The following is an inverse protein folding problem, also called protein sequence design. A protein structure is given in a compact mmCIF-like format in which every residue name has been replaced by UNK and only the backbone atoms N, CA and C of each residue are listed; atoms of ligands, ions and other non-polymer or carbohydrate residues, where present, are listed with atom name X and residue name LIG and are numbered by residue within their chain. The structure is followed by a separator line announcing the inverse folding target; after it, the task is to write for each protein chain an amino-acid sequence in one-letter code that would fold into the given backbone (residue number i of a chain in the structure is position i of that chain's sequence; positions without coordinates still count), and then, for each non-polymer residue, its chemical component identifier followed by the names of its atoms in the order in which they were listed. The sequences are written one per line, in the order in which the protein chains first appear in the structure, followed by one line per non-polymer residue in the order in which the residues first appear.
data_IF_189663163328
#
_entry.id   IF_189663163328
#
_cell.length_a   1.000
_cell.length_b   1.000
_cell.length_c   1.000
_cell.angle_alpha   90.00
_cell.angle_beta   90.00
_cell.angle_gamma   90.00
#
_symmetry.space_group_name_H-M   'P 1'
#
loop_
_entity.id
_entity.type
_entity.pdbx_description
1 polymer ?
#
# COMPACT_ATOMS: atom_id res chain seq x y z
N UNK A 1 28.23 57.81 -11.55
CA UNK A 1 28.24 56.40 -12.05
C UNK A 1 27.05 56.01 -11.73
N UNK A 2 26.13 56.25 -11.51
CA UNK A 2 24.59 55.60 -11.11
C UNK A 2 23.80 54.98 -12.07
N UNK A 3 23.54 55.12 -13.07
CA UNK A 3 23.10 55.38 -13.95
C UNK A 3 22.68 53.66 -15.02
N UNK A 4 24.14 52.82 -14.70
CA UNK A 4 24.38 51.71 -15.51
C UNK A 4 23.65 50.55 -15.00
N UNK A 5 24.03 50.67 -13.11
CA UNK A 5 23.37 49.27 -12.27
C UNK A 5 21.81 49.20 -12.79
N UNK A 6 21.47 50.56 -12.60
CA UNK A 6 19.73 50.50 -12.54
C UNK A 6 19.00 49.66 -13.72
N UNK A 7 19.69 49.82 -15.25
CA UNK A 7 19.22 49.18 -16.27
C UNK A 7 19.75 47.90 -16.47
N UNK A 8 20.88 47.46 -15.94
CA UNK A 8 21.03 45.87 -15.81
C UNK A 8 19.91 45.46 -15.22
N UNK A 9 19.51 45.64 -13.71
CA UNK A 9 18.68 44.76 -12.75
C UNK A 9 17.53 44.62 -13.14
N UNK A 10 17.26 45.67 -13.87
CA UNK A 10 15.51 45.57 -14.63
C UNK A 10 15.35 44.61 -16.05
N UNK A 11 16.66 44.52 -16.52
CA UNK A 11 16.84 43.51 -17.38
C UNK A 11 16.59 41.96 -17.19
N UNK A 12 16.98 41.68 -16.18
CA UNK A 12 17.30 40.18 -15.88
C UNK A 12 15.81 40.05 -14.67
N UNK A 13 15.38 40.94 -14.17
CA UNK A 13 14.08 40.93 -13.59
C UNK A 13 13.30 40.76 -14.87
N UNK A 14 13.40 41.40 -15.80
CA UNK A 14 12.34 41.13 -17.04
C UNK A 14 12.62 39.79 -17.55
N UNK A 15 13.50 39.86 -17.38
CA UNK A 15 13.71 37.82 -17.84
C UNK A 15 13.01 36.48 -17.42
N UNK A 16 13.48 36.92 -16.22
CA UNK A 16 12.75 36.19 -14.57
C UNK A 16 11.64 35.98 -14.96
N UNK A 17 10.60 37.47 -15.30
CA UNK A 17 9.48 37.26 -15.00
C UNK A 17 8.18 36.34 -16.17
N UNK A 18 9.40 36.82 -17.62
CA UNK A 18 8.71 36.28 -18.89
C UNK A 18 8.84 34.61 -18.68
N UNK A 19 10.53 34.08 -17.94
CA UNK A 19 10.12 32.99 -17.80
C UNK A 19 9.32 32.02 -17.01
N UNK A 20 8.82 33.13 -15.68
CA UNK A 20 7.63 32.65 -14.92
C UNK A 20 6.75 32.15 -15.92
N UNK A 21 6.00 33.69 -16.74
CA UNK A 21 5.02 33.13 -17.28
C UNK A 21 5.09 32.35 -18.67
N UNK A 22 6.13 31.45 -19.13
CA UNK A 22 6.37 30.58 -20.21
C UNK A 22 6.35 29.23 -18.73
N UNK A 23 6.87 29.29 -17.84
CA UNK A 23 6.47 27.49 -16.98
C UNK A 23 4.97 28.01 -16.62
N UNK A 24 4.51 29.06 -16.31
CA UNK A 24 3.05 28.84 -15.60
C UNK A 24 2.37 28.70 -17.14
N UNK A 25 2.27 29.00 -18.10
CA UNK A 25 1.77 28.53 -19.21
C UNK A 25 1.58 26.79 -19.18
N UNK A 26 3.25 26.54 -19.44
CA UNK A 26 3.62 25.01 -19.59
C UNK A 26 2.76 24.01 -18.45
N UNK A 27 3.02 24.76 -17.06
CA UNK A 27 2.15 23.77 -16.23
C UNK A 27 0.92 23.87 -16.24
N UNK A 28 -0.34 25.41 -16.87
CA UNK A 28 -1.17 24.94 -16.76
C UNK A 28 -2.29 24.15 -18.32
N UNK A 29 -0.90 23.68 -19.30
CA UNK A 29 -1.15 22.98 -20.42
C UNK A 29 -1.02 21.60 -20.04
N UNK A 30 -0.27 21.69 -19.43
CA UNK A 30 0.01 19.44 -18.54
C UNK A 30 -0.79 19.54 -17.94
N UNK A 31 -1.07 20.35 -16.97
CA UNK A 31 -2.41 20.43 -15.73
C UNK A 31 -3.62 19.44 -16.59
N UNK A 32 -4.14 20.28 -17.60
CA UNK A 32 -5.30 20.11 -19.02
C UNK A 32 -4.75 18.68 -19.66
N UNK A 33 -3.52 18.42 -19.92
CA UNK A 33 -3.59 17.34 -20.68
C UNK A 33 -3.49 16.03 -19.14
N UNK A 34 -3.36 16.44 -18.14
CA UNK A 34 -3.64 14.94 -16.70
C UNK A 34 -4.74 15.19 -16.60
N UNK A 35 -5.96 16.15 -16.56
CA UNK A 35 -7.25 15.84 -16.45
C UNK A 35 -7.85 15.43 -17.23
N UNK A 36 -7.18 15.48 -18.79
CA UNK A 36 -7.81 14.94 -19.50
C UNK A 36 -7.26 13.42 -19.90
N UNK A 37 -5.93 13.21 -19.75
CA UNK A 37 -5.70 11.83 -19.47
C UNK A 37 -6.68 11.00 -18.16
N UNK A 38 -6.39 11.65 -16.96
CA UNK A 38 -7.66 10.89 -16.29
C UNK A 38 -9.12 11.06 -16.15
N UNK A 39 -9.58 11.72 -17.36
CA UNK A 39 -10.98 11.56 -17.80
C UNK A 39 -11.08 10.32 -18.65
N UNK A 40 -10.05 10.49 -19.68
CA UNK A 40 -10.33 9.28 -20.71
C UNK A 40 -10.14 7.80 -19.95
N UNK A 41 -9.26 7.91 -19.00
CA UNK A 41 -8.74 6.80 -17.94
C UNK A 41 -10.39 6.05 -17.20
N UNK A 42 -10.79 6.86 -16.73
CA UNK A 42 -12.38 7.06 -15.88
C UNK A 42 -13.13 7.14 -16.86
N UNK A 43 -13.28 6.86 -18.24
CA UNK A 43 -14.54 6.48 -18.68
C UNK A 43 -13.97 5.26 -19.86
N UNK A 44 -12.74 4.67 -19.54
CA UNK A 44 -12.70 3.04 -19.68
C UNK A 44 -13.21 2.13 -18.46
N UNK A 45 -13.39 3.00 -17.57
CA UNK A 45 -13.75 2.07 -16.35
C UNK A 45 -15.07 2.13 -16.05
N UNK A 46 -16.01 1.82 -16.73
CA UNK A 46 -17.65 2.17 -16.97
C UNK A 46 -18.38 1.22 -15.58
N UNK A 47 -19.16 1.49 -14.74
CA UNK A 47 -19.75 0.47 -14.04
C UNK A 47 -20.34 -0.74 -14.80
N UNK A 48 -20.79 -0.67 -16.05
CA UNK A 48 -21.04 -1.61 -17.14
C UNK A 48 -19.48 -2.66 -17.08
N UNK A 49 -18.64 -2.15 -17.61
CA UNK A 49 -17.57 -3.46 -17.43
C UNK A 49 -17.40 -4.15 -16.34
N UNK A 50 -17.26 -3.23 -15.03
CA UNK A 50 -17.13 -4.58 -13.62
C UNK A 50 -18.57 -5.40 -13.67
N UNK A 51 -19.77 -5.02 -14.18
CA UNK A 51 -20.81 -5.76 -14.35
C UNK A 51 -20.62 -6.73 -15.10
N UNK A 52 -20.14 -6.91 -16.22
CA UNK A 52 -19.71 -7.53 -17.59
C UNK A 52 -18.55 -8.34 -16.67
N UNK A 53 -17.78 -8.19 -15.55
CA UNK A 53 -16.79 -8.84 -15.39
C UNK A 53 -17.42 -9.93 -14.31
N UNK A 54 -18.49 -9.56 -13.12
CA UNK A 54 -19.10 -10.24 -12.43
C UNK A 54 -20.06 -11.16 -12.88
N UNK A 55 -20.47 -10.87 -14.05
CA UNK A 55 -21.15 -11.74 -14.68
C UNK A 55 -20.59 -13.13 -15.42
N UNK A 56 -19.21 -12.27 -16.18
CA UNK A 56 -18.63 -13.84 -16.36
C UNK A 56 -18.12 -14.46 -14.98
N UNK A 57 -17.87 -14.13 -13.92
CA UNK A 57 -17.84 -14.77 -12.95
C UNK A 57 -18.67 -15.78 -12.15
N UNK A 58 -19.50 -14.99 -12.74
CA UNK A 58 -20.91 -16.35 -12.09
C UNK A 58 -21.74 -17.02 -13.63
N UNK A 59 -21.02 -17.36 -14.51
CA UNK A 59 -21.40 -17.95 -15.93
C UNK A 59 -20.23 -19.34 -15.49
N UNK A 60 -19.33 -18.83 -15.28
CA UNK A 60 -18.17 -20.48 -14.66
C UNK A 60 -18.68 -20.99 -13.45
N UNK A 61 -19.48 -20.58 -12.63
CA UNK A 61 -20.11 -21.11 -11.44
C UNK A 61 -21.13 -22.05 -11.90
N UNK A 62 -21.99 -22.43 -13.74
CA UNK A 62 -23.01 -22.96 -13.66
C UNK A 62 -23.14 -24.26 -14.71
N UNK A 63 -22.14 -24.63 -14.61
CA UNK A 63 -22.06 -25.89 -16.18
C UNK A 63 -21.66 -27.17 -15.32
N UNK A 64 -22.69 -27.56 -14.89
CA UNK A 64 -22.38 -28.86 -14.35
C UNK A 64 -23.85 -29.40 -15.48
N UNK A 65 -23.26 -30.86 -16.60
CA UNK A 65 -24.14 -31.47 -16.71
C UNK A 65 -24.63 -31.44 -18.84
N UNK A 66 -23.53 -31.52 -19.51
CA UNK A 66 -24.03 -32.57 -20.55
C UNK A 66 -23.22 -32.60 -21.58
N UNK A 67 -22.19 -33.94 -21.89
CA UNK A 67 -21.02 -34.25 -22.37
C UNK A 67 -20.61 -34.02 -23.94
N UNK A 68 -20.26 -33.13 -24.77
CA UNK A 68 -19.95 -33.55 -26.23
C UNK A 68 -18.58 -33.13 -26.28
N UNK A 69 -17.41 -33.99 -26.96
CA UNK A 69 -16.49 -34.23 -27.26
C UNK A 69 -15.82 -32.80 -28.22
N UNK A 70 -15.12 -31.93 -27.85
CA UNK A 70 -13.94 -31.65 -28.54
C UNK A 70 -13.88 -29.73 -28.26
N UNK A 71 -13.56 -30.43 -26.78
CA UNK A 71 -13.14 -29.32 -25.22
C UNK A 71 -11.81 -29.31 -24.79
N UNK A 72 -11.08 -29.23 -26.35
CA UNK A 72 -9.04 -29.31 -25.70
C UNK A 72 -8.45 -28.01 -26.18
N UNK A 73 -9.02 -27.14 -27.28
CA UNK A 73 -8.61 -26.03 -27.79
C UNK A 73 -9.14 -24.71 -26.78
N UNK A 74 -10.30 -24.71 -26.00
CA UNK A 74 -10.73 -23.64 -25.30
C UNK A 74 -10.26 -23.50 -23.72
N UNK A 75 -9.98 -24.95 -23.19
CA UNK A 75 -9.11 -24.64 -21.86
C UNK A 75 -7.69 -24.27 -21.93
N UNK A 76 -6.81 -24.46 -22.71
CA UNK A 76 -5.86 -23.81 -23.35
C UNK A 76 -5.92 -21.97 -23.19
N UNK A 77 -6.90 -21.81 -23.82
CA UNK A 77 -7.28 -19.83 -23.96
C UNK A 77 -7.62 -20.13 -22.78
N UNK A 78 -8.52 -20.55 -22.01
CA UNK A 78 -9.45 -20.20 -20.83
C UNK A 78 -8.21 -19.84 -19.55
N UNK A 79 -6.64 -20.81 -19.41
CA UNK A 79 -6.11 -21.27 -18.36
C UNK A 79 -5.18 -19.56 -18.88
N UNK A 80 -5.23 -19.57 -19.86
CA UNK A 80 -4.04 -18.65 -20.30
C UNK A 80 -4.82 -17.11 -20.09
N UNK A 81 -6.24 -17.05 -19.92
CA UNK A 81 -6.92 -16.35 -19.64
C UNK A 81 -6.98 -15.66 -17.72
N UNK A 82 -6.75 -16.60 -17.79
CA UNK A 82 -6.80 -17.06 -15.65
C UNK A 82 -5.27 -16.46 -15.41
N UNK A 83 -4.64 -16.94 -15.94
CA UNK A 83 -3.02 -16.22 -15.86
C UNK A 83 -2.82 -15.36 -16.31
N UNK A 84 -3.58 -14.33 -17.19
CA UNK A 84 -3.30 -13.09 -17.40
C UNK A 84 -3.98 -12.05 -16.62
N UNK A 85 -5.66 -12.67 -15.71
CA UNK A 85 -5.80 -12.21 -14.95
C UNK A 85 -5.24 -11.92 -13.39
N UNK A 86 -4.79 -13.08 -13.26
CA UNK A 86 -4.14 -13.42 -11.90
C UNK A 86 -2.81 -12.21 -12.11
N UNK A 87 -2.25 -11.81 -12.66
CA UNK A 87 -1.12 -11.19 -13.14
C UNK A 87 -1.58 -9.79 -12.73
N UNK A 88 -2.35 -9.43 -13.69
CA UNK A 88 -3.08 -8.27 -12.98
C UNK A 88 -3.83 -8.35 -11.93
N UNK A 89 -4.16 -8.79 -11.00
CA UNK A 89 -4.69 -8.67 -9.90
C UNK A 89 -3.31 -9.31 -9.19
N UNK A 90 -2.27 -9.47 -9.34
CA UNK A 90 -0.97 -9.32 -8.58
C UNK A 90 0.07 -7.70 -8.44
N UNK A 91 -0.67 -7.49 -9.61
CA UNK A 91 -0.13 -6.14 -10.18
C UNK A 91 -0.90 -5.03 -8.80
N UNK A 92 -2.14 -4.97 -8.93
CA UNK A 92 -3.36 -4.48 -8.53
C UNK A 92 -3.41 -4.61 -7.29
N UNK A 93 -3.06 -5.58 -6.45
CA UNK A 93 -3.31 -5.90 -4.83
C UNK A 93 -1.83 -6.25 -4.19
N UNK A 94 -0.50 -5.84 -4.99
CA UNK A 94 0.26 -6.58 -4.19
C UNK A 94 0.53 -7.78 -3.99
N UNK A 95 -0.45 -8.47 -3.58
CA UNK A 95 -0.51 -9.94 -3.30
C UNK A 95 0.12 -11.11 -4.35
N UNK A 96 1.08 -11.96 -4.23
CA UNK A 96 1.00 -12.85 -4.74
C UNK A 96 1.06 -14.08 -3.54
N UNK A 97 0.39 -14.67 -4.42
CA UNK A 97 0.19 -16.62 -2.98
C UNK A 97 1.44 -17.55 -3.95
N UNK A 98 2.31 -17.46 -2.54
CA UNK A 98 3.75 -18.81 -3.18
C UNK A 98 2.64 -20.34 -2.49
N UNK A 99 1.18 -20.15 -1.80
CA UNK A 99 1.24 -21.74 -1.68
C UNK A 99 -0.09 -21.36 -0.81
N UNK A 100 -1.19 -22.02 -1.69
CA UNK A 100 -2.76 -22.04 -0.82
C UNK A 100 -3.46 -23.58 -0.77
N UNK A 101 -3.20 -24.04 0.48
CA UNK A 101 -3.87 -25.14 1.05
C UNK A 101 -4.93 -25.67 1.59
N UNK A 102 -5.64 -26.29 1.29
CA UNK A 102 -7.08 -26.37 1.47
C UNK A 102 -6.73 -28.32 2.36
N UNK A 103 -7.38 -28.46 3.79
CA UNK A 103 -7.15 -29.33 4.37
C UNK A 103 -8.71 -29.26 5.10
N UNK A 104 -9.48 -30.70 5.02
CA UNK A 104 -10.58 -31.02 5.47
C UNK A 104 -10.23 -31.21 6.48
N UNK A 105 -10.49 -30.94 7.72
CA UNK A 105 -10.44 -31.02 9.51
C UNK A 105 -11.20 -31.96 9.72
N UNK A 106 -12.91 -31.70 9.85
CA UNK A 106 -13.75 -32.72 9.92
C UNK A 106 -15.11 -32.48 9.37
N UNK A 107 -15.89 -33.32 8.88
CA UNK A 107 -17.15 -33.54 8.13
C UNK A 107 -18.38 -34.32 9.59
N UNK A 108 -19.39 -33.31 9.61
CA UNK A 108 -20.45 -33.80 10.12
C UNK A 108 -21.90 -33.54 9.97
N UNK A 109 -22.34 -34.82 9.63
CA UNK A 109 -23.69 -34.95 8.88
C UNK A 109 -24.82 -35.12 9.89
N UNK A 110 -25.27 -34.10 10.34
CA UNK A 110 -26.75 -33.99 11.36
C UNK A 110 -27.89 -34.48 10.74
N UNK A 111 -28.41 -35.08 11.28
CA UNK A 111 -29.70 -36.04 10.98
C UNK A 111 -30.93 -34.98 10.27
N UNK A 112 -30.50 -33.80 10.63
CA UNK A 112 -31.60 -33.23 10.14
C UNK A 112 -31.18 -32.32 8.60
N UNK A 113 -30.40 -33.30 7.96
CA UNK A 113 -30.58 -32.49 6.57
C UNK A 113 -29.26 -31.47 7.16
N UNK A 114 -28.31 -30.89 7.62
CA UNK A 114 -27.56 -29.98 7.83
C UNK A 114 -25.48 -31.06 7.74
N UNK A 115 -25.05 -30.74 6.79
CA UNK A 115 -23.92 -30.92 6.62
C UNK A 115 -22.79 -30.08 7.51
N UNK A 116 -22.29 -29.64 8.17
CA UNK A 116 -20.92 -29.17 8.73
C UNK A 116 -19.72 -29.55 8.24
N UNK A 117 -18.95 -28.99 7.49
CA UNK A 117 -17.21 -28.82 7.27
C UNK A 117 -16.71 -28.06 7.83
N UNK A 118 -15.69 -28.36 8.37
CA UNK A 118 -14.07 -27.86 8.78
C UNK A 118 -13.43 -27.95 7.96
N UNK A 119 -12.69 -26.66 7.09
CA UNK A 119 -11.77 -26.66 6.71
C UNK A 119 -10.50 -25.50 7.27
N UNK A 120 -8.90 -26.23 7.46
CA UNK A 120 -8.58 -25.48 7.70
C UNK A 120 -7.78 -25.17 6.31
N UNK A 121 -7.42 -23.59 6.50
CA UNK A 121 -6.80 -23.10 5.05
C UNK A 121 -5.22 -22.48 5.48
N UNK A 122 -4.60 -22.53 4.88
CA UNK A 122 -3.10 -21.84 5.02
C UNK A 122 -2.81 -21.16 3.58
N UNK A 123 -2.38 -19.96 3.87
CA UNK A 123 -1.95 -19.33 2.72
C UNK A 123 -0.92 -18.27 2.67
N UNK A 124 0.05 -18.49 2.28
CA UNK A 124 1.68 -17.93 2.52
C UNK A 124 1.78 -17.30 0.70
N UNK A 125 2.82 -16.32 1.06
CA UNK A 125 3.04 -15.58 -0.47
C UNK A 125 3.90 -13.95 0.19
N UNK A 126 3.32 -13.27 -0.63
CA UNK A 126 3.90 -11.65 -0.35
C UNK A 126 3.13 -10.53 -0.81
N UNK A 127 2.78 -9.51 -0.34
CA UNK A 127 2.83 -8.12 -0.43
C UNK A 127 3.70 -7.44 -0.54
N UNK A 128 3.85 -7.33 -2.32
CA UNK A 128 4.83 -6.88 -2.31
C UNK A 128 5.85 -6.90 -1.62
N UNK A 129 7.01 -6.02 -0.92
CA UNK A 129 8.38 -6.90 -0.31
C UNK A 129 8.03 -7.55 1.16
N UNK A 130 6.99 -7.64 1.08
CA UNK A 130 6.53 -8.13 2.84
C UNK A 130 5.56 -9.54 2.66
N UNK A 131 6.75 -10.28 3.10
CA UNK A 131 6.33 -11.82 3.31
C UNK A 131 5.60 -11.83 4.57
N UNK A 132 4.12 -13.27 4.23
CA UNK A 132 3.06 -13.17 5.29
C UNK A 132 3.29 -14.53 5.18
N UNK A 133 2.29 -15.27 6.03
CA UNK A 133 1.66 -16.05 6.59
C UNK A 133 0.24 -15.98 6.95
N UNK A 134 -0.89 -16.60 6.71
CA UNK A 134 -2.33 -17.00 6.98
C UNK A 134 -2.69 -17.88 7.28
N UNK A 135 -2.71 -18.07 8.20
CA UNK A 135 -4.19 -20.10 8.63
C UNK A 135 -5.16 -19.60 9.47
N UNK A 136 -6.04 -20.16 8.80
CA UNK A 136 -7.51 -20.17 9.18
C UNK A 136 -7.84 -21.15 9.53
N UNK A 137 -9.31 -21.45 10.12
CA UNK A 137 -10.02 -22.57 10.24
C UNK A 137 -11.85 -21.93 10.06
N UNK A 138 -12.55 -22.21 8.52
CA UNK A 138 -13.84 -22.43 8.13
C UNK A 138 -14.68 -23.50 8.43
N UNK A 139 -15.85 -22.51 9.06
CA UNK A 139 -17.32 -23.74 9.60
C UNK A 139 -18.15 -23.35 8.48
N UNK A 140 -18.17 -24.48 7.29
CA UNK A 140 -18.97 -23.95 6.27
C UNK A 140 -20.38 -25.32 6.77
N UNK A 141 -21.61 -24.68 6.64
CA UNK A 141 -22.62 -25.65 7.23
C UNK A 141 -23.48 -24.97 5.82
N UNK A 142 -24.05 -26.90 5.31
CA UNK A 142 -25.11 -26.45 4.20
C UNK A 142 -26.13 -26.91 5.00
N UNK A 143 -26.89 -26.56 4.35
CA UNK A 143 -28.41 -26.97 4.75
C UNK A 143 -29.21 -27.60 3.23
N UNK A 144 -29.16 -28.37 3.37
CA UNK A 144 -30.30 -29.10 1.71
C UNK A 144 -31.65 -28.77 2.12
N UNK A 145 -32.39 -28.54 1.11
CA UNK A 145 -33.30 -27.94 1.45
C UNK A 145 -34.35 -29.26 1.44
N UNK A 146 -34.91 -28.98 1.88
CA UNK A 146 -36.45 -30.04 2.46
C UNK A 146 -37.06 -29.68 1.07
N UNK A 147 -37.36 -31.13 0.53
CA UNK A 147 -38.23 -31.16 -0.88
C UNK A 147 -40.12 -31.63 -0.30
N UNK A 148 -40.61 -30.82 -0.27
CA UNK A 148 -41.90 -29.88 -0.04
C UNK A 148 -42.21 -29.35 -1.02
N UNK A 149 -42.74 -29.65 -2.33
CA UNK A 149 -43.43 -28.87 -3.37
C UNK A 149 -42.77 -27.98 -4.07
N UNK A 150 -43.02 -27.95 -5.33
CA UNK A 150 -42.57 -27.11 -6.76
C UNK A 150 -41.73 -25.55 -6.51
N UNK A 151 -41.02 -25.22 -5.26
CA UNK A 151 -40.13 -24.68 -5.15
C UNK A 151 -38.61 -24.60 -4.69
N UNK A 152 -37.55 -24.89 -5.64
CA UNK A 152 -36.47 -25.08 -5.49
C UNK A 152 -35.68 -23.83 -4.74
N UNK A 153 -36.19 -23.93 -3.14
CA UNK A 153 -35.51 -22.82 -2.79
C UNK A 153 -33.52 -23.19 -2.71
N UNK A 154 -32.94 -22.70 -2.87
CA UNK A 154 -31.26 -22.78 -3.24
C UNK A 154 -30.72 -22.91 -1.64
N UNK A 155 -30.02 -24.33 -1.03
CA UNK A 155 -29.39 -24.18 0.08
C UNK A 155 -28.78 -23.14 0.28
N UNK A 156 -28.84 -22.81 1.78
CA UNK A 156 -28.22 -21.54 2.19
C UNK A 156 -27.31 -22.67 2.72
N UNK A 157 -25.70 -22.12 2.35
CA UNK A 157 -24.84 -22.08 2.73
C UNK A 157 -24.22 -20.74 2.97
N UNK A 158 -23.42 -21.18 4.72
CA UNK A 158 -23.28 -20.20 5.62
C UNK A 158 -21.29 -20.88 6.08
N UNK A 159 -21.06 -19.87 5.70
CA UNK A 159 -19.06 -19.86 5.69
C UNK A 159 -18.97 -19.03 7.38
N UNK A 160 -18.34 -19.38 8.42
CA UNK A 160 -17.81 -18.70 9.01
C UNK A 160 -16.50 -18.68 9.77
N UNK A 161 -15.52 -17.88 9.93
CA UNK A 161 -14.36 -18.26 10.43
C UNK A 161 -14.03 -18.66 11.78
N UNK A 162 -13.92 -19.91 12.22
CA UNK A 162 -13.58 -19.85 13.54
C UNK A 162 -12.23 -19.84 14.44
N UNK A 163 -11.60 -20.09 13.80
CA UNK A 163 -9.73 -19.65 14.39
C UNK A 163 -9.08 -18.70 13.31
N UNK A 164 -8.30 -17.90 13.47
CA UNK A 164 -7.54 -16.60 12.33
C UNK A 164 -6.02 -16.78 13.05
N UNK A 165 -5.00 -16.92 12.52
CA UNK A 165 -3.73 -16.67 12.85
C UNK A 165 -3.06 -15.94 11.64
N UNK A 166 -2.24 -14.82 11.80
CA UNK A 166 -1.41 -14.40 11.20
C UNK A 166 0.20 -14.01 11.43
N UNK A 167 1.50 -14.49 10.53
CA UNK A 167 2.26 -14.06 10.67
C UNK A 167 2.50 -13.41 9.46
N UNK A 168 4.39 -12.59 10.19
CA UNK A 168 4.82 -11.86 9.31
C UNK A 168 6.23 -12.31 9.19
N UNK A 169 7.32 -12.18 8.73
CA UNK A 169 8.33 -12.68 8.91
C UNK A 169 9.59 -11.56 8.71
N UNK A 170 9.07 -10.20 8.03
CA UNK A 170 9.82 -8.48 9.02
C UNK A 170 10.06 -8.60 10.06
N UNK A 171 11.07 -8.10 10.71
CA UNK A 171 10.90 -7.86 12.37
C UNK A 171 10.80 -6.54 11.94
N UNK A 172 10.58 -5.45 11.24
CA UNK A 172 10.08 -4.22 11.93
C UNK A 172 8.71 -4.20 11.24
N UNK A 173 8.05 -4.54 10.36
CA UNK A 173 7.02 -4.84 10.05
C UNK A 173 6.28 -5.62 11.20
N UNK A 174 6.29 -6.94 11.68
CA UNK A 174 6.02 -7.72 12.55
C UNK A 174 5.87 -6.53 13.63
N UNK A 175 6.52 -5.75 14.15
CA UNK A 175 6.80 -4.58 15.42
C UNK A 175 5.37 -3.87 15.24
N UNK A 176 5.45 -3.10 14.25
CA UNK A 176 3.99 -2.45 13.62
C UNK A 176 2.87 -2.68 13.66
N UNK A 177 3.35 -4.30 13.34
CA UNK A 177 1.19 -5.01 13.05
C UNK A 177 1.20 -5.22 14.31
N UNK A 178 1.81 -5.62 15.29
CA UNK A 178 1.80 -6.64 16.65
C UNK A 178 0.22 -6.45 17.12
N UNK A 179 0.03 -4.75 17.37
CA UNK A 179 -1.27 -5.03 18.36
C UNK A 179 -2.31 -5.04 17.04
N UNK A 180 -2.45 -5.19 15.89
CA UNK A 180 -3.31 -4.74 15.00
C UNK A 180 -3.63 -6.21 14.65
N UNK A 181 -2.89 -7.16 14.27
CA UNK A 181 -2.71 -8.85 14.17
C UNK A 181 -3.33 -9.29 15.17
N UNK A 182 -2.94 -8.83 16.53
CA UNK A 182 -3.76 -9.59 17.84
C UNK A 182 -5.11 -9.15 17.90
N UNK A 183 -5.46 -8.14 17.44
CA UNK A 183 -7.04 -7.81 17.53
C UNK A 183 -7.68 -8.09 16.73
N UNK A 184 -6.90 -8.30 15.24
CA UNK A 184 -7.32 -8.94 13.87
C UNK A 184 -8.16 -10.49 14.16
N UNK A 185 -6.86 -11.33 14.44
CA UNK A 185 -7.26 -12.64 15.10
C UNK A 185 -8.27 -12.78 15.88
N UNK A 186 -8.25 -12.12 16.82
CA UNK A 186 -9.33 -12.05 17.80
C UNK A 186 -11.02 -11.90 17.87
N UNK A 187 -11.30 -10.72 16.64
CA UNK A 187 -11.94 -10.68 15.83
C UNK A 187 -12.51 -11.49 14.74
N UNK A 188 -11.22 -12.61 14.14
CA UNK A 188 -11.40 -13.12 13.24
C UNK A 188 -11.39 -12.72 12.04
N UNK A 189 -11.07 -11.63 11.65
CA UNK A 189 -11.85 -10.67 10.51
C UNK A 189 -10.59 -10.72 9.25
N UNK A 190 -10.50 -11.50 8.67
CA UNK A 190 -9.51 -12.16 7.95
C UNK A 190 -9.57 -11.19 6.62
N UNK A 191 -10.63 -10.42 6.15
CA UNK A 191 -10.71 -9.18 4.98
C UNK A 191 -10.37 -7.92 5.51
N UNK A 192 -10.14 -7.81 6.86
CA UNK A 192 -9.24 -6.48 7.48
C UNK A 192 -7.88 -6.71 7.13
N UNK A 193 -7.66 -8.41 7.67
CA UNK A 193 -5.93 -8.51 7.66
C UNK A 193 -5.63 -8.33 6.15
N UNK A 194 -6.16 -8.80 5.23
CA UNK A 194 -5.94 -8.34 3.87
C UNK A 194 -5.98 -7.16 3.24
N UNK A 195 -7.02 -6.21 3.42
CA UNK A 195 -7.16 -4.80 3.24
C UNK A 195 -5.82 -4.38 3.81
N UNK A 196 -5.41 -4.62 5.50
CA UNK A 196 -4.30 -3.59 6.10
C UNK A 196 -2.98 -4.03 5.59
N UNK A 197 -2.55 -4.86 5.47
CA UNK A 197 -1.34 -5.70 4.74
C UNK A 197 -1.43 -5.51 3.12
N UNK A 198 -2.41 -5.31 2.77
CA UNK A 198 -2.73 -4.50 1.00
C UNK A 198 -1.48 -2.86 1.22
N UNK A 199 -2.49 -2.29 2.39
CA UNK A 199 -2.22 -0.90 2.61
C UNK A 199 -0.53 -0.54 3.08
N UNK A 200 -0.48 -1.50 3.91
CA UNK A 200 0.20 -1.27 4.92
C UNK A 200 1.85 -1.64 3.93
N UNK A 201 2.20 -2.75 3.33
CA UNK A 201 2.83 -3.29 2.54
C UNK A 201 2.74 -2.11 1.19
N UNK A 202 2.03 -1.16 0.66
CA UNK A 202 2.56 -0.21 -0.63
C UNK A 202 3.21 1.04 0.99
N UNK A 203 2.82 1.46 1.99
CA UNK A 203 3.59 2.69 2.15
C UNK A 203 5.27 1.92 3.13
N UNK A 204 5.45 0.70 3.51
CA UNK A 204 6.64 0.17 3.98
C UNK A 204 7.31 -0.15 2.64
N UNK A 205 7.19 -0.46 1.60
CA UNK A 205 7.96 -0.44 0.40
C UNK A 205 8.12 1.33 0.03
N UNK A 206 7.16 2.37 -0.02
CA UNK A 206 7.35 3.78 -0.15
C UNK A 206 8.66 3.88 0.72
N UNK A 207 8.73 3.53 2.00
CA UNK A 207 9.36 4.30 2.93
C UNK A 207 11.01 3.37 2.74
N UNK A 208 11.30 1.99 2.56
CA UNK A 208 12.34 1.33 1.74
C UNK A 208 12.85 2.16 0.68
N UNK A 209 11.94 2.31 -0.70
CA UNK A 209 12.42 2.89 -1.84
C UNK A 209 13.65 4.16 -1.18
N UNK A 210 12.02 5.32 -0.68
CA UNK A 210 13.03 6.76 -0.31
C UNK A 210 13.80 6.53 0.92
N UNK A 211 14.17 5.48 1.91
CA UNK A 211 15.32 5.73 2.21
C UNK A 211 16.47 5.18 1.47
N UNK A 212 16.51 4.38 0.57
CA UNK A 212 17.20 3.61 0.05
C UNK A 212 17.78 4.95 -1.64
N UNK A 213 16.93 5.64 -1.32
CA UNK A 213 17.06 6.70 -2.49
C UNK A 213 18.59 7.67 -2.04
N UNK A 214 17.80 7.96 -0.90
CA UNK A 214 18.98 8.98 -0.02
C UNK A 214 19.87 9.04 0.34
N UNK A 215 20.34 7.20 1.20
CA UNK A 215 21.31 6.85 1.35
C UNK A 215 22.23 6.83 0.32
N UNK A 216 21.61 5.95 -0.92
CA UNK A 216 22.61 6.68 -2.54
C UNK A 216 23.02 7.27 -3.09
N UNK A 217 21.80 8.42 -3.01
CA UNK A 217 22.33 9.82 -3.65
C UNK A 217 23.65 10.67 -2.61
N UNK A 218 23.17 10.43 -1.40
CA UNK A 218 23.86 11.37 -0.16
C UNK A 218 24.53 10.35 1.14
N UNK A 219 25.46 9.33 0.64
CA UNK A 219 25.73 7.69 1.41
C UNK A 219 26.83 9.61 2.84
N UNK A 220 27.65 10.33 2.51
CA UNK A 220 28.22 10.94 3.27
C UNK A 220 27.31 12.04 4.79
N UNK A 221 25.95 12.06 4.36
CA UNK A 221 24.80 13.45 4.67
C UNK A 221 23.79 12.10 5.47
N UNK A 222 23.23 10.85 4.93
CA UNK A 222 22.57 10.07 5.02
C UNK A 222 22.93 8.45 5.89
N UNK A 223 22.38 8.19 7.52
CA UNK A 223 22.85 7.79 8.12
C UNK A 223 21.78 6.60 8.48
N UNK A 224 21.87 5.45 9.11
CA UNK A 224 21.03 4.36 9.38
C UNK A 224 21.23 3.74 10.45
N UNK A 225 20.83 3.14 11.88
CA UNK A 225 20.85 2.56 12.53
C UNK A 225 21.43 0.84 12.33
N UNK A 226 20.55 0.53 11.74
CA UNK A 226 20.09 -0.97 11.40
C UNK A 226 20.52 -1.04 9.59
N UNK A 227 20.41 0.20 8.92
CA UNK A 227 20.23 0.16 7.27
C UNK A 227 19.01 0.62 6.91
N UNK A 228 18.43 0.70 5.68
CA UNK A 228 17.48 1.62 5.28
C UNK A 228 16.43 0.33 5.37
N UNK A 229 16.37 -0.36 5.53
CA UNK A 229 15.30 -1.79 5.30
C UNK A 229 14.64 -2.13 6.31
N UNK A 230 15.33 -1.98 7.76
CA UNK A 230 15.00 -1.94 8.84
C UNK A 230 14.80 -1.03 10.03
N UNK A 231 14.81 0.15 9.49
CA UNK A 231 15.06 1.35 9.87
C UNK A 231 13.24 2.34 9.66
N UNK A 232 12.84 2.76 10.83
CA UNK A 232 11.77 3.73 10.59
C UNK A 232 12.19 4.87 10.61
N UNK A 233 13.70 5.08 10.76
CA UNK A 233 14.63 6.25 10.89
C UNK A 233 15.29 6.56 10.06
N UNK A 234 15.68 7.75 9.37
CA UNK A 234 16.71 8.11 8.77
C UNK A 234 17.22 9.43 9.45
N UNK A 235 18.38 9.28 9.30
CA UNK A 235 19.40 10.29 10.45
C UNK A 235 20.10 11.03 9.02
N UNK A 236 20.26 12.49 9.20
CA UNK A 236 20.78 13.47 8.50
C UNK A 236 21.79 14.27 9.56
N UNK A 237 23.21 13.74 9.15
CA UNK A 237 24.38 14.84 10.14
C UNK A 237 25.51 15.01 8.98
N UNK A 238 26.27 15.98 8.66
CA UNK A 238 27.27 16.33 8.40
C UNK A 238 28.89 15.32 9.34
N UNK A 239 28.77 14.16 9.27
CA UNK A 239 30.37 13.35 9.91
C UNK A 239 31.18 14.81 10.07
N UNK A 240 31.68 15.18 9.10
CA UNK A 240 32.77 16.62 9.00
C UNK A 240 32.66 17.72 9.56
N UNK A 241 31.34 18.31 9.99
CA UNK A 241 31.46 19.11 10.68
C UNK A 241 30.16 19.05 12.35
N UNK A 242 30.83 19.91 13.15
CA UNK A 242 30.10 20.05 14.26
C UNK A 242 28.42 20.49 13.89
N UNK A 243 27.53 20.28 13.58
CA UNK A 243 26.52 21.17 13.01
C UNK A 243 25.11 20.46 13.43
N UNK A 244 23.93 21.00 12.91
CA UNK A 244 22.47 20.47 13.16
C UNK A 244 22.67 18.71 12.66
N UNK A 245 22.05 18.12 13.40
CA UNK A 245 21.81 16.71 13.28
C UNK A 245 19.99 16.78 13.27
N UNK A 246 19.29 16.13 12.16
CA UNK A 246 17.96 15.85 12.01
C UNK A 246 17.63 14.29 11.93
N UNK A 247 16.66 14.29 12.27
CA UNK A 247 16.29 12.62 12.16
C UNK A 247 14.71 12.69 11.47
N UNK A 248 14.76 12.06 10.49
CA UNK A 248 13.34 11.62 9.68
C UNK A 248 12.76 10.74 10.37
N UNK A 249 11.58 10.85 11.34
CA UNK A 249 10.77 9.36 11.44
C UNK A 249 9.66 9.25 10.56
N UNK A 250 9.76 8.03 9.96
CA UNK A 250 8.19 7.65 9.47
C UNK A 250 7.84 6.73 9.93
N UNK A 251 6.85 6.88 10.80
CA UNK A 251 6.01 5.78 11.20
C UNK A 251 4.58 5.69 10.56
N UNK A 252 4.64 3.71 10.31
CA UNK A 252 3.24 3.80 9.72
C UNK A 252 1.79 3.33 10.66
N UNK A 253 0.95 4.15 10.98
CA UNK A 253 -0.25 3.78 12.11
C UNK A 253 -1.31 3.34 11.45
N UNK A 254 -1.76 2.07 12.24
CA UNK A 254 -2.78 1.15 12.12
C UNK A 254 -4.14 1.85 12.67
N UNK A 255 -5.48 2.35 12.36
CA UNK A 255 -6.24 2.70 13.36
C UNK A 255 -7.28 1.81 13.93
N UNK A 256 -7.87 1.52 14.46
CA UNK A 256 -9.04 0.51 15.10
C UNK A 256 -9.85 0.05 14.03
N UNK A 257 -9.96 0.81 12.64
CA UNK A 257 -10.89 0.46 11.76
C UNK A 257 -10.19 -0.40 10.67
N UNK A 258 -9.03 -0.50 10.48
CA UNK A 258 -7.72 -1.47 9.81
C UNK A 258 -7.53 -0.37 8.58
N UNK A 259 -7.80 1.09 9.13
CA UNK A 259 -7.00 2.36 8.25
C UNK A 259 -5.71 2.33 8.00
N UNK A 260 -5.17 2.40 7.12
CA UNK A 260 -3.38 2.28 7.49
C UNK A 260 -3.06 4.05 6.94
N UNK A 261 -1.90 5.16 7.64
CA UNK A 261 -1.81 6.26 7.26
C UNK A 261 -0.45 6.29 8.09
N UNK A 262 0.24 6.40 7.04
CA UNK A 262 1.80 6.78 7.39
C UNK A 262 1.84 8.66 7.87
N UNK A 263 2.48 8.36 8.92
CA UNK A 263 3.18 9.73 9.22
C UNK A 263 4.58 9.93 9.54
N UNK A 264 4.87 10.96 8.97
CA UNK A 264 6.20 11.57 8.55
C UNK A 264 6.56 12.39 9.23
N UNK A 265 7.42 12.79 9.77
CA UNK A 265 7.99 14.36 10.89
C UNK A 265 9.73 14.36 10.70
N UNK A 266 9.81 15.56 10.75
CA UNK A 266 11.63 15.32 10.97
C UNK A 266 11.71 16.58 12.71
N UNK A 267 12.66 15.95 12.91
CA UNK A 267 12.95 16.22 14.49
C UNK A 267 14.67 16.99 14.17
N UNK A 268 15.32 18.22 15.00
CA UNK A 268 16.52 18.38 15.20
C UNK A 268 16.79 18.31 16.27
N UNK A 269 18.55 17.61 16.76
CA UNK A 269 19.13 17.95 17.94
C UNK A 269 20.02 19.11 17.19
N UNK A 270 20.59 19.98 17.88
CA UNK A 270 22.02 20.62 18.11
C UNK A 270 22.86 20.15 19.20
N UNK A 271 23.89 19.17 18.50
CA UNK A 271 24.98 18.85 19.23
C UNK A 271 25.66 19.97 20.24
N UNK A 272 25.69 20.65 20.02
CA UNK A 272 26.23 22.32 20.53
C UNK A 272 24.86 22.93 21.23
N UNK A 273 24.84 23.65 22.49
CA UNK A 273 24.42 24.31 22.83
C UNK A 273 24.50 26.19 22.09
N UNK A 274 23.74 26.58 21.19
CA UNK A 274 23.65 27.55 20.07
C UNK A 274 22.37 28.31 20.88
N UNK A 275 22.73 29.43 21.05
CA UNK A 275 21.81 30.64 21.22
C UNK A 275 20.56 30.62 19.87
N UNK A 276 19.37 30.33 20.25
CA UNK A 276 18.47 30.26 19.18
C UNK A 276 17.98 28.56 18.58
N UNK A 277 18.71 27.83 19.36
CA UNK A 277 18.49 26.50 18.87
C UNK A 277 16.96 25.91 19.19
N UNK A 278 16.77 26.16 20.64
CA UNK A 278 15.88 25.70 21.09
C UNK A 278 14.39 26.33 20.20
N UNK A 279 14.69 27.37 19.64
CA UNK A 279 13.29 28.03 18.57
C UNK A 279 13.58 27.43 17.47
N UNK A 280 14.48 26.70 17.11
CA UNK A 280 14.84 25.75 15.82
C UNK A 280 14.43 24.86 15.72
N UNK A 281 14.65 23.79 17.17
CA UNK A 281 13.98 22.30 17.62
C UNK A 281 12.70 22.29 17.75
N UNK A 282 12.17 23.20 18.31
CA UNK A 282 10.69 23.26 18.59
C UNK A 282 10.12 23.30 17.26
N UNK A 283 10.55 24.71 16.61
CA UNK A 283 9.59 24.64 15.66
C UNK A 283 9.80 24.21 14.39
N UNK A 284 10.74 22.99 14.05
CA UNK A 284 11.09 22.18 13.19
C UNK A 284 10.29 21.42 12.41
N UNK A 285 9.67 20.59 13.41
CA UNK A 285 8.32 19.19 12.90
C UNK A 285 6.96 20.16 12.48
N UNK A 286 6.93 21.61 12.87
CA UNK A 286 5.63 22.22 11.99
C UNK A 286 6.15 22.60 10.69
N UNK A 287 7.42 22.85 10.74
CA UNK A 287 7.66 23.29 9.30
C UNK A 287 8.05 22.73 8.54
N UNK A 288 8.76 21.10 8.70
CA UNK A 288 8.78 20.17 8.34
C UNK A 288 7.66 19.71 7.62
N UNK A 289 6.40 19.93 8.03
CA UNK A 289 4.98 19.34 7.97
C UNK A 289 4.35 19.83 7.25
N UNK A 290 4.89 21.21 7.26
CA UNK A 290 4.17 22.41 5.81
C UNK A 290 4.83 22.26 4.51
N UNK A 291 5.86 21.56 4.63
CA UNK A 291 6.64 21.50 3.31
C UNK A 291 6.50 20.23 2.54
N UNK A 292 6.23 19.18 3.64
CA UNK A 292 5.68 17.40 3.32
C UNK A 292 4.42 18.27 2.52
N UNK A 293 3.27 19.21 3.38
CA UNK A 293 1.82 19.08 2.86
C UNK A 293 2.17 19.53 1.16
N UNK A 294 3.31 20.36 1.30
CA UNK A 294 2.86 21.33 -0.59
C UNK A 294 3.61 20.86 -1.53
N UNK A 295 5.06 19.88 -0.67
CA UNK A 295 6.11 19.71 -2.10
C UNK A 295 6.34 18.21 -1.76
N UNK A 296 5.45 17.56 -1.04
CA UNK A 296 5.70 16.12 -0.98
C UNK A 296 7.07 15.74 -0.11
N UNK A 297 7.44 14.19 -0.38
CA UNK A 297 8.34 13.40 0.74
C UNK A 297 9.96 13.71 0.03
N UNK A 298 9.75 13.80 -1.30
CA UNK A 298 11.35 13.91 -1.55
C UNK A 298 11.86 15.43 -1.20
N UNK A 299 10.99 16.08 -1.60
CA UNK A 299 11.27 17.68 -2.01
C UNK A 299 11.73 18.06 -0.45
N UNK A 300 10.67 17.61 0.69
CA UNK A 300 11.02 18.11 2.01
C UNK A 300 12.56 17.53 2.73
N UNK A 301 12.57 16.05 1.93
CA UNK A 301 13.29 15.71 2.98
C UNK A 301 15.39 16.33 2.11
N UNK A 302 14.53 16.58 0.40
CA UNK A 302 16.17 17.32 -0.13
C UNK A 302 16.41 18.31 0.60
N UNK A 303 15.44 19.38 1.16
CA UNK A 303 15.52 20.80 1.95
C UNK A 303 16.16 20.27 2.86
N UNK A 304 15.77 19.19 3.59
CA UNK A 304 16.65 19.20 4.96
C UNK A 304 18.08 18.66 4.31
N UNK A 305 18.53 17.68 3.81
CA UNK A 305 19.87 17.65 3.32
C UNK A 305 20.53 19.05 3.09
N UNK A 306 19.97 19.51 2.04
CA UNK A 306 20.95 21.01 2.02
C UNK A 306 21.08 21.88 3.00
N UNK A 307 20.19 21.89 4.17
CA UNK A 307 20.46 22.57 5.28
C UNK A 307 22.10 21.43 6.24
N UNK A 308 22.01 20.42 5.98
CA UNK A 308 23.31 19.65 6.43
C UNK A 308 24.08 19.89 5.87
N UNK A 309 24.24 20.28 4.49
CA UNK A 309 25.38 20.73 4.05
C UNK A 309 26.38 21.52 4.04
N UNK A 310 25.52 22.82 4.80
CA UNK A 310 25.69 24.10 4.56
C UNK A 310 26.91 24.22 5.53
#
# INVERSE_FOLDING_TARGET
MSKRKRKQVSGSKNYYLQKIDELSKEISELEEECDQREKNLAQKFSLKTLDEVVKKLSLTTSTDATRDYKSQSNTEEEINSLLTIKEKLETLTGFVFEEDKALLVSSTDDNNNETTKCWRRLLTGKCLDLSFEVDFITEEKQVCPVQDGDTKEQGQISAKISKLQVKIDDPLAKDELEIFISNAEQERSLGTVLQVLSQYSQYYSSRYKTFHHFNTKYPEYVCFLNGPKWSNFMELRNVERNGLHFTVCWEIHIDKFGNVVPQIDAFVCSPVEVEGADDVVSSTPEQFRKILSQFGVEEAIELLISIVKE
#
